data_IF_541602527720
#
_entry.id   IF_541602527720
#
_cell.length_a   1.000
_cell.length_b   1.000
_cell.length_c   1.000
_cell.angle_alpha   90.00
_cell.angle_beta   90.00
_cell.angle_gamma   90.00
#
_symmetry.space_group_name_H-M   'P 1'
#
loop_
_entity.id
_entity.type
_entity.pdbx_description
1 polymer ?
#
# COMPACT_ATOMS: atom_id res chain seq x y z
N UNK A 1 -17.48 -25.51 7.09
CA UNK A 1 -16.85 -24.37 8.61
C UNK A 1 -18.17 -23.96 8.63
N UNK A 2 -18.20 -22.69 9.69
CA UNK A 2 -19.43 -22.09 9.87
C UNK A 2 -18.75 -20.56 8.76
N UNK A 3 -19.49 -19.31 8.10
CA UNK A 3 -19.27 -18.83 7.52
C UNK A 3 -18.60 -17.65 7.86
N UNK A 4 -17.79 -16.80 8.10
CA UNK A 4 -17.18 -16.04 9.05
C UNK A 4 -17.61 -14.67 8.53
N UNK A 5 -17.86 -13.85 10.20
CA UNK A 5 -18.24 -12.89 9.78
C UNK A 5 -17.21 -11.57 10.21
N UNK A 6 -17.20 -10.29 9.23
CA UNK A 6 -16.37 -9.35 9.27
C UNK A 6 -17.25 -8.03 9.11
N UNK A 7 -16.82 -7.12 10.07
CA UNK A 7 -16.96 -5.78 10.01
C UNK A 7 -15.81 -4.74 9.32
N UNK A 8 -16.44 -3.80 8.56
CA UNK A 8 -15.21 -3.17 7.63
C UNK A 8 -15.31 -1.54 8.24
N UNK A 9 -13.93 -1.19 8.56
CA UNK A 9 -13.89 -0.29 8.56
C UNK A 9 -12.84 0.67 7.61
N UNK A 10 -14.21 1.76 6.81
CA UNK A 10 -13.54 2.70 5.71
C UNK A 10 -14.03 2.09 4.65
N UNK A 11 -14.63 2.45 3.97
CA UNK A 11 -15.44 2.16 2.59
C UNK A 11 -14.20 2.89 1.62
N UNK A 12 -13.25 3.11 1.49
CA UNK A 12 -12.32 2.78 0.82
C UNK A 12 -12.53 2.47 -0.60
N UNK A 13 -11.62 2.81 -1.83
CA UNK A 13 -11.96 2.06 -3.20
C UNK A 13 -11.25 0.82 -2.44
N UNK A 14 -9.82 0.41 -2.17
CA UNK A 14 -9.31 -0.65 -1.68
C UNK A 14 -9.89 -1.41 -0.89
N UNK A 15 -10.91 -0.81 0.44
CA UNK A 15 -11.55 -1.79 0.91
C UNK A 15 -12.70 -2.42 0.08
N UNK A 16 -13.54 -1.67 -0.74
CA UNK A 16 -14.83 -2.23 -1.48
C UNK A 16 -13.82 -3.32 -1.99
N UNK A 17 -12.94 -2.80 -3.54
CA UNK A 17 -12.38 -4.07 -4.46
C UNK A 17 -11.90 -5.55 -3.62
N UNK A 18 -10.96 -4.98 -2.33
CA UNK A 18 -10.17 -5.76 -2.04
C UNK A 18 -11.10 -7.22 -1.57
N UNK A 19 -12.17 -6.22 -0.63
CA UNK A 19 -12.27 -7.19 0.51
C UNK A 19 -14.11 -7.06 0.30
N UNK A 20 -14.97 -5.90 0.13
CA UNK A 20 -16.26 -6.14 0.92
C UNK A 20 -17.21 -6.72 -0.32
N UNK A 21 -16.75 -6.12 -2.21
CA UNK A 21 -17.42 -6.96 -3.06
C UNK A 21 -17.13 -8.79 -3.30
N UNK A 22 -15.72 -8.89 -2.73
CA UNK A 22 -15.91 -10.34 -3.20
C UNK A 22 -16.17 -11.03 -1.76
N UNK A 23 -16.44 -11.08 -0.41
CA UNK A 23 -17.16 -10.84 0.86
C UNK A 23 -18.66 -11.28 0.23
N UNK A 24 -18.94 -10.38 -0.27
CA UNK A 24 -20.44 -9.85 -0.62
C UNK A 24 -21.03 -10.91 -2.05
N UNK A 25 -20.09 -11.66 -2.25
CA UNK A 25 -20.39 -11.93 -4.00
C UNK A 25 -21.31 -11.12 -5.08
N UNK A 26 -20.45 -9.57 -4.95
CA UNK A 26 -20.94 -8.70 -5.83
C UNK A 26 -19.64 -8.59 -7.22
N UNK A 27 -19.83 -9.64 -8.15
CA UNK A 27 -19.05 -9.74 -9.10
C UNK A 27 -19.73 -8.74 -9.96
N UNK A 28 -19.09 -7.90 -10.83
CA UNK A 28 -18.87 -7.26 -11.83
C UNK A 28 -18.37 -5.89 -11.66
N UNK A 29 -18.14 -5.18 -10.46
CA UNK A 29 -17.17 -3.97 -10.65
C UNK A 29 -16.20 -3.87 -11.52
N UNK A 30 -15.28 -4.42 -12.95
CA UNK A 30 -14.38 -3.97 -13.07
C UNK A 30 -14.72 -2.78 -13.60
N UNK A 31 -13.49 -1.86 -12.79
CA UNK A 31 -13.06 -0.48 -13.20
C UNK A 31 -11.95 -0.69 -14.18
N UNK A 32 -12.66 -1.28 -15.78
CA UNK A 32 -11.58 -1.36 -16.57
C UNK A 32 -10.16 0.25 -16.82
N UNK A 33 -9.29 -0.08 -17.22
CA UNK A 33 -8.29 1.05 -16.82
C UNK A 33 -7.72 1.62 -15.64
N UNK A 34 -7.96 1.45 -14.33
CA UNK A 34 -7.43 1.95 -13.52
C UNK A 34 -6.66 0.89 -12.66
N UNK A 35 -5.09 1.76 -12.51
CA UNK A 35 -4.25 1.25 -12.25
C UNK A 35 -4.65 0.37 -10.69
N UNK A 36 -4.41 -0.73 -10.12
CA UNK A 36 -4.57 -1.49 -9.13
C UNK A 36 -5.75 -2.10 -8.76
N UNK A 37 -7.25 -2.10 -9.52
CA UNK A 37 -8.45 -2.55 -9.59
C UNK A 37 -9.09 -3.06 -10.43
N UNK A 38 -8.40 -3.84 -11.43
CA UNK A 38 -9.12 -4.53 -12.53
C UNK A 38 -8.64 -5.76 -12.59
N UNK A 39 -9.66 -6.76 -12.13
CA UNK A 39 -10.02 -8.06 -11.93
C UNK A 39 -11.32 -8.64 -11.99
N UNK A 40 -11.84 -9.94 -12.15
CA UNK A 40 -12.83 -10.70 -11.92
C UNK A 40 -12.35 -11.05 -10.62
N UNK A 41 -13.68 -10.07 -9.32
CA UNK A 41 -13.36 -10.29 -8.23
C UNK A 41 -13.68 -11.62 -7.93
N UNK A 42 -13.16 -12.72 -7.11
CA UNK A 42 -13.38 -13.75 -6.68
C UNK A 42 -15.08 -13.71 -5.61
N UNK A 43 -15.48 -14.68 -6.14
CA UNK A 43 -16.77 -15.05 -5.34
C UNK A 43 -16.43 -15.19 -3.89
N UNK A 44 -15.98 -14.57 -2.70
CA UNK A 44 -16.17 -15.29 -1.26
C UNK A 44 -16.99 -15.33 -0.92
N UNK A 45 -17.94 -15.60 -0.29
CA UNK A 45 -19.02 -15.02 -0.09
C UNK A 45 -19.57 -16.08 0.42
N UNK A 46 -19.33 -17.61 -0.15
CA UNK A 46 -19.22 -18.86 0.36
C UNK A 46 -18.69 -19.34 1.95
N UNK A 47 -17.09 -18.27 1.73
CA UNK A 47 -16.29 -17.77 2.86
C UNK A 47 -16.65 -17.25 4.76
N UNK A 48 -17.12 -15.70 3.90
CA UNK A 48 -17.23 -14.76 4.66
C UNK A 48 -18.45 -13.64 4.42
N UNK A 49 -19.29 -13.49 4.85
CA UNK A 49 -19.93 -11.93 5.07
C UNK A 49 -19.56 -10.70 5.77
N UNK A 50 -19.67 -10.03 5.27
CA UNK A 50 -19.76 -8.28 5.80
C UNK A 50 -20.85 -8.19 6.41
N UNK A 51 -20.82 -7.91 8.23
CA UNK A 51 -22.13 -7.56 9.06
C UNK A 51 -22.14 -5.91 9.49
N UNK A 52 -21.13 -5.26 9.15
CA UNK A 52 -20.69 -4.01 9.40
C UNK A 52 -19.90 -3.23 8.62
N UNK A 53 -20.70 -2.09 8.64
CA UNK A 53 -19.96 -0.75 7.98
C UNK A 53 -19.54 0.37 9.13
N UNK A 54 -17.92 0.54 9.19
CA UNK A 54 -17.92 1.66 9.96
C UNK A 54 -17.28 2.59 9.24
N UNK A 55 -17.59 3.76 8.59
CA UNK A 55 -17.12 4.75 8.40
C UNK A 55 -17.26 6.09 8.76
N UNK A 56 -16.57 7.15 8.75
CA UNK A 56 -16.82 8.26 8.97
C UNK A 56 -18.07 9.68 8.39
N UNK A 57 -17.94 8.68 7.05
CA UNK A 57 -19.03 9.73 5.79
C UNK A 57 -19.91 8.77 6.13
N UNK A 58 -20.84 9.35 6.27
CA UNK A 58 -22.47 8.20 6.73
C UNK A 58 -22.97 8.41 5.12
N UNK A 59 -22.88 9.21 4.29
CA UNK A 59 -23.39 9.47 2.45
C UNK A 59 -22.34 8.33 1.84
N UNK A 60 -21.82 8.19 2.30
CA UNK A 60 -20.84 7.15 1.45
C UNK A 60 -21.32 5.86 2.19
N UNK A 61 -21.49 5.37 3.15
CA UNK A 61 -22.21 4.08 3.18
C UNK A 61 -23.79 3.80 3.34
N UNK A 62 -24.74 5.27 2.79
CA UNK A 62 -25.93 5.13 2.67
C UNK A 62 -25.95 4.87 1.02
N UNK A 63 -25.24 5.62 0.20
CA UNK A 63 -24.96 5.76 -1.48
C UNK A 63 -24.28 4.16 -1.24
N UNK A 64 -23.58 3.43 -1.33
CA UNK A 64 -23.23 1.71 -0.97
C UNK A 64 -24.71 0.76 -0.79
N UNK A 65 -25.21 1.25 0.15
CA UNK A 65 -26.37 0.79 0.95
C UNK A 65 -27.51 0.88 -0.23
N UNK A 66 -27.67 1.80 -1.10
CA UNK A 66 -28.48 1.97 -2.27
C UNK A 66 -28.05 0.72 -3.76
N UNK A 67 -26.60 0.87 -3.55
CA UNK A 67 -26.18 0.10 -4.81
C UNK A 67 -26.55 -1.59 -4.23
N UNK A 68 -26.23 -1.26 -2.76
CA UNK A 68 -26.52 -3.02 -2.50
C UNK A 68 -28.40 -3.57 -2.82
N UNK A 69 -29.14 -2.87 -2.23
CA UNK A 69 -30.43 -2.70 -2.79
C UNK A 69 -30.66 -2.99 -4.50
N UNK A 70 -30.28 -1.89 -4.76
CA UNK A 70 -30.09 -2.03 -6.79
C UNK A 70 -30.04 -3.64 -7.15
N UNK A 71 -28.62 -3.95 -6.65
CA UNK A 71 -28.31 -5.91 -6.75
C UNK A 71 -28.60 -6.36 -5.82
N UNK A 72 -30.32 -6.20 -5.47
CA UNK A 72 -30.72 -7.19 -4.56
C UNK A 72 -30.24 -7.78 -3.22
N UNK A 73 -29.40 -7.19 -2.73
CA UNK A 73 -28.98 -7.60 -1.93
C UNK A 73 -29.32 -6.71 -0.07
N UNK A 74 -28.98 -7.26 1.30
CA UNK A 74 -29.66 -6.71 2.11
C UNK A 74 -28.95 -5.57 2.37
N UNK A 75 -29.32 -4.11 2.68
CA UNK A 75 -28.31 -3.08 3.46
C UNK A 75 -27.94 -3.60 4.59
N UNK A 76 -26.12 -3.43 4.69
CA UNK A 76 -25.63 -3.44 5.52
C UNK A 76 -26.18 -2.16 7.35
N UNK A 77 -25.77 -2.94 8.23
CA UNK A 77 -26.14 -1.61 9.38
C UNK A 77 -24.41 -0.13 9.57
N UNK A 78 -24.84 0.48 9.18
CA UNK A 78 -23.99 1.62 9.09
C UNK A 78 -23.81 2.23 11.18
N UNK A 79 -22.32 1.82 11.58
CA UNK A 79 -21.70 3.26 12.68
C UNK A 79 -20.87 3.98 12.28
N UNK A 80 -21.19 4.64 13.07
CA UNK A 80 -19.76 6.30 13.11
C UNK A 80 -18.28 5.56 13.64
N UNK A 81 -17.10 6.17 13.51
CA UNK A 81 -16.18 5.34 14.52
C UNK A 81 -15.96 5.74 15.67
N UNK A 82 -16.77 6.69 16.23
CA UNK A 82 -16.85 6.80 17.94
C UNK A 82 -18.44 5.32 18.76
N UNK A 83 -18.66 4.52 17.34
CA UNK A 83 -19.90 4.15 17.76
C UNK A 83 -19.12 2.27 17.67
N UNK A 84 -17.57 2.51 16.93
CA UNK A 84 -17.27 1.08 16.96
C UNK A 84 -16.69 -0.03 18.11
N UNK A 85 -17.11 0.77 19.18
CA UNK A 85 -16.80 -0.66 20.20
C UNK A 85 -18.43 -0.97 20.48
N UNK A 86 -19.50 -0.02 20.65
CA UNK A 86 -20.89 -0.53 20.86
C UNK A 86 -21.06 -1.23 19.37
N UNK A 87 -20.53 -1.59 18.16
CA UNK A 87 -20.61 -2.49 17.28
C UNK A 87 -20.26 -3.82 17.53
N UNK A 88 -18.59 -3.76 18.01
CA UNK A 88 -17.81 -5.38 18.17
C UNK A 88 -19.15 -5.77 19.45
N UNK A 89 -19.72 -4.87 20.86
CA UNK A 89 -20.31 -5.74 21.45
C UNK A 89 -21.55 -6.28 20.99
N UNK A 90 -22.28 -5.23 20.54
CA UNK A 90 -23.94 -5.79 19.48
C UNK A 90 -23.79 -6.71 19.12
N UNK A 91 -23.21 -6.74 18.05
CA UNK A 91 -22.54 -7.60 16.32
C UNK A 91 -21.87 -9.14 17.02
N UNK A 92 -20.37 -9.12 17.65
CA UNK A 92 -19.37 -10.02 17.96
C UNK A 92 -18.90 -10.25 16.58
N UNK A 93 -18.37 -9.34 16.13
CA UNK A 93 -17.50 -10.05 14.81
C UNK A 93 -16.44 -11.12 14.76
N UNK A 94 -16.21 -11.93 13.96
CA UNK A 94 -15.49 -12.90 13.71
C UNK A 94 -14.24 -12.08 13.70
N UNK A 95 -13.65 -11.01 12.85
CA UNK A 95 -12.73 -9.85 12.70
C UNK A 95 -13.27 -9.14 12.07
N UNK A 96 -12.05 -7.88 12.41
CA UNK A 96 -12.76 -6.48 11.61
C UNK A 96 -12.06 -6.31 10.33
N UNK A 97 -11.84 -5.98 9.89
CA UNK A 97 -10.88 -5.43 8.32
C UNK A 97 -10.88 -4.08 8.56
N UNK A 98 -9.39 -3.78 8.48
CA UNK A 98 -9.17 -1.92 8.39
C UNK A 98 -8.57 -1.45 7.39
N UNK A 99 -9.61 -1.07 6.53
CA UNK A 99 -9.36 0.18 4.94
C UNK A 99 -9.50 1.41 5.57
N UNK A 100 -9.34 2.13 6.46
CA UNK A 100 -9.73 3.09 6.56
C UNK A 100 -8.29 4.24 6.44
N UNK A 101 -8.12 5.29 6.92
CA UNK A 101 -7.00 6.38 6.44
C UNK A 101 -5.84 5.72 7.69
N UNK A 102 -4.98 5.47 6.92
CA UNK A 102 -3.85 5.05 7.86
C UNK A 102 -3.41 5.38 9.28
N UNK A 103 -3.73 6.77 9.41
CA UNK A 103 -3.62 7.22 10.54
C UNK A 103 -4.74 6.98 11.85
N UNK A 104 -5.51 6.23 11.70
CA UNK A 104 -7.16 5.91 12.02
C UNK A 104 -6.86 4.51 12.56
N UNK A 105 -6.23 3.47 11.99
CA UNK A 105 -5.87 2.15 11.89
C UNK A 105 -5.91 1.67 13.48
N UNK A 106 -4.71 1.97 14.37
CA UNK A 106 -4.10 2.37 15.51
C UNK A 106 -5.35 2.03 16.16
N UNK A 107 -6.54 2.90 16.08
CA UNK A 107 -7.95 2.78 17.07
C UNK A 107 -8.25 1.81 17.04
N UNK A 108 -9.01 1.44 15.58
CA UNK A 108 -9.83 0.11 15.50
C UNK A 108 -8.77 -1.18 15.51
N UNK A 109 -7.76 -1.41 15.31
CA UNK A 109 -7.15 -2.38 15.92
C UNK A 109 -6.96 -2.91 17.21
N UNK A 110 -6.70 -1.68 18.08
CA UNK A 110 -6.12 -2.04 19.53
C UNK A 110 -7.86 -2.11 20.47
N UNK A 111 -8.35 -1.46 19.99
CA UNK A 111 -9.98 -1.73 20.37
C UNK A 111 -10.84 -2.92 20.41
N UNK A 112 -10.30 -3.35 18.80
CA UNK A 112 -10.80 -4.97 18.61
C UNK A 112 -10.08 -6.00 19.05
N UNK A 113 -8.93 -5.66 19.11
CA UNK A 113 -7.68 -7.00 20.01
C UNK A 113 -8.16 -6.47 21.54
N UNK A 114 -8.41 -5.10 22.33
CA UNK A 114 -9.06 -5.57 23.47
C UNK A 114 -10.54 -6.41 23.80
N UNK A 115 -11.14 -6.77 22.51
CA UNK A 115 -12.26 -7.48 22.73
C UNK A 115 -12.27 -8.80 22.42
N UNK A 116 -11.16 -9.66 21.64
CA UNK A 116 -10.59 -10.33 21.46
C UNK A 116 -10.64 -10.93 19.96
N UNK A 117 -11.19 -10.17 19.17
CA UNK A 117 -11.56 -9.43 17.73
C UNK A 117 -10.72 -9.75 17.09
N UNK A 118 -10.32 -10.52 16.03
CA UNK A 118 -8.86 -10.77 14.97
C UNK A 118 -9.20 -9.45 14.02
N UNK A 119 -7.97 -8.95 14.07
CA UNK A 119 -7.53 -8.07 12.85
C UNK A 119 -7.28 -8.58 11.67
N UNK A 120 -7.83 -8.14 10.33
CA UNK A 120 -7.16 -7.85 9.07
C UNK A 120 -6.90 -6.65 8.80
N UNK A 121 -5.87 -5.91 8.15
CA UNK A 121 -5.61 -4.49 8.72
C UNK A 121 -5.09 -4.19 7.32
N UNK A 122 -5.03 -3.09 6.14
CA UNK A 122 -4.61 -2.87 5.06
C UNK A 122 -3.39 -2.14 5.76
N UNK A 123 -1.59 -2.47 4.53
CA UNK A 123 -0.74 -1.81 5.11
C UNK A 123 -0.69 -0.35 4.51
N UNK A 124 -0.36 0.60 5.30
CA UNK A 124 0.73 0.18 6.39
C UNK A 124 0.06 -0.25 7.49
N UNK A 125 0.68 -0.83 8.22
CA UNK A 125 -0.43 -1.87 9.54
C UNK A 125 -0.86 -0.20 10.04
N UNK A 126 0.03 0.55 10.69
CA UNK A 126 -0.43 2.04 11.03
C UNK A 126 0.95 3.58 10.66
N UNK A 127 0.32 4.05 10.49
CA UNK A 127 1.29 5.18 10.40
C UNK A 127 2.91 5.69 11.20
N UNK A 128 2.86 5.42 11.87
CA UNK A 128 4.20 5.66 12.80
C UNK A 128 4.81 4.36 14.08
N UNK A 129 5.71 4.79 14.05
CA UNK A 129 6.63 3.34 15.11
C UNK A 129 5.72 3.44 16.52
N UNK A 130 5.24 4.26 17.01
CA UNK A 130 4.69 4.94 17.92
C UNK A 130 3.55 3.83 18.16
N UNK A 131 2.73 4.24 17.10
CA UNK A 131 1.28 3.49 17.16
C UNK A 131 1.72 1.68 16.51
N UNK A 132 2.94 1.72 16.17
CA UNK A 132 3.15 0.22 15.94
C UNK A 132 3.59 -0.33 17.25
N UNK A 133 4.19 0.03 18.20
CA UNK A 133 4.64 -0.84 18.95
C UNK A 133 3.54 -0.79 20.36
N UNK A 134 1.95 0.55 20.09
CA UNK A 134 0.59 0.43 20.53
C UNK A 134 0.07 -0.96 20.58
N UNK A 135 -0.32 -1.24 19.27
CA UNK A 135 -0.46 -2.36 18.23
C UNK A 135 0.16 -3.62 18.96
N UNK A 136 1.47 -3.88 19.01
CA UNK A 136 2.36 -4.76 19.59
C UNK A 136 1.67 -5.00 20.97
N UNK A 137 1.97 -4.09 21.61
CA UNK A 137 1.52 -3.99 22.93
C UNK A 137 0.31 -4.98 22.77
N UNK A 138 -0.92 -4.35 22.21
CA UNK A 138 -2.61 -4.70 22.82
C UNK A 138 -2.35 -5.81 21.81
N UNK A 139 -1.69 -6.47 21.53
CA UNK A 139 -1.77 -7.81 20.45
C UNK A 139 -1.05 -8.84 21.56
N UNK A 140 -0.20 -8.87 22.27
CA UNK A 140 0.51 -9.28 23.27
C UNK A 140 -0.27 -9.68 24.53
N UNK A 141 -0.92 -8.75 24.72
CA UNK A 141 -2.13 -9.06 25.45
C UNK A 141 -3.57 -9.47 25.15
N UNK A 142 -3.56 -10.31 23.85
CA UNK A 142 -4.75 -10.62 23.41
C UNK A 142 -4.55 -11.73 23.05
N UNK A 143 -5.96 -12.58 22.96
CA UNK A 143 -6.02 -13.88 22.26
C UNK A 143 -6.05 -14.03 20.81
N UNK A 144 -6.43 -12.94 19.89
CA UNK A 144 -6.55 -12.96 18.67
C UNK A 144 -5.65 -12.27 17.91
N UNK A 145 -5.04 -12.48 16.67
CA UNK A 145 -4.15 -11.87 16.31
C UNK A 145 -4.39 -10.94 15.22
N UNK A 146 -3.51 -10.54 14.74
CA UNK A 146 -3.45 -9.30 13.39
C UNK A 146 -2.79 -10.09 12.32
N UNK A 147 -3.36 -10.01 10.77
CA UNK A 147 -2.87 -10.03 9.84
C UNK A 147 -2.99 -8.76 9.04
N UNK A 148 -1.32 -8.74 8.33
CA UNK A 148 -1.09 -7.26 7.87
C UNK A 148 -1.17 -8.01 6.03
N UNK A 149 -1.55 -6.71 5.63
CA UNK A 149 -2.19 -7.48 4.22
C UNK A 149 -0.93 -6.65 3.02
N UNK A 150 0.55 -7.21 3.53
CA UNK A 150 1.22 -6.68 2.55
C UNK A 150 1.58 -8.10 1.65
N UNK A 151 0.88 -7.73 0.21
CA UNK A 151 0.36 -8.31 -0.97
C UNK A 151 1.69 -8.30 -1.72
N UNK A 152 2.45 -7.62 -1.86
CA UNK A 152 3.77 -8.14 -2.65
C UNK A 152 4.34 -9.43 -2.76
N UNK A 153 4.09 -9.82 -1.22
CA UNK A 153 4.48 -11.61 -1.13
C UNK A 153 3.73 -12.48 -2.18
N UNK A 154 2.69 -12.26 -1.86
CA UNK A 154 1.97 -12.97 -2.83
C UNK A 154 2.00 -12.76 -4.84
N UNK A 155 2.78 -11.82 -5.27
CA UNK A 155 3.12 -11.68 -6.58
C UNK A 155 3.97 -13.10 -6.87
N UNK A 156 3.22 -13.80 -8.10
CA UNK A 156 3.91 -14.67 -8.22
C UNK A 156 5.49 -14.63 -8.77
N UNK A 157 6.44 -13.64 -9.36
CA UNK A 157 7.70 -13.17 -9.28
C UNK A 157 8.19 -13.11 -7.90
N UNK A 158 7.61 -12.69 -6.75
CA UNK A 158 8.45 -12.63 -5.50
C UNK A 158 8.57 -14.06 -5.48
N UNK A 159 7.53 -14.90 -5.29
CA UNK A 159 6.78 -16.35 -4.63
C UNK A 159 8.21 -17.22 -5.62
N UNK A 160 8.82 -16.78 -6.89
CA UNK A 160 9.53 -17.97 -7.82
C UNK A 160 10.72 -17.38 -6.66
N UNK A 161 11.36 -16.26 -6.83
CA UNK A 161 12.17 -15.55 -6.23
C UNK A 161 12.87 -16.22 -4.69
N UNK A 162 11.66 -16.17 -3.69
CA UNK A 162 11.83 -16.68 -2.34
C UNK A 162 12.05 -18.36 -2.13
N UNK A 163 11.48 -18.82 -3.27
CA UNK A 163 11.51 -20.19 -3.75
C UNK A 163 13.00 -20.86 -3.82
N UNK A 164 13.53 -19.83 -4.58
CA UNK A 164 14.87 -19.87 -5.15
C UNK A 164 16.17 -19.94 -3.82
N UNK A 165 15.66 -18.78 -3.10
CA UNK A 165 16.30 -18.60 -1.79
C UNK A 165 16.34 -19.72 -1.24
N UNK A 166 15.30 -20.33 -0.68
CA UNK A 166 14.85 -21.19 0.46
C UNK A 166 15.50 -22.61 0.02
N UNK A 167 15.65 -23.15 -1.34
CA UNK A 167 16.14 -23.57 -1.78
C UNK A 167 17.65 -23.92 -1.94
N UNK A 168 18.38 -22.37 -1.80
CA UNK A 168 19.85 -22.30 -1.44
C UNK A 168 20.36 -22.28 -2.93
N UNK A 169 19.86 -21.86 -3.71
CA UNK A 169 20.24 -21.35 -5.09
C UNK A 169 21.18 -20.33 -5.34
N UNK A 170 21.25 -19.65 -4.34
CA UNK A 170 22.02 -18.31 -3.89
C UNK A 170 22.88 -18.32 -2.50
N UNK A 171 22.89 -19.51 -2.19
CA UNK A 171 23.69 -19.74 -0.39
C UNK A 171 23.07 -18.17 0.22
N UNK A 172 23.17 -18.07 1.43
CA UNK A 172 23.34 -17.06 2.34
C UNK A 172 23.15 -15.73 1.66
N UNK A 173 22.14 -14.77 2.12
CA UNK A 173 21.83 -13.81 1.40
C UNK A 173 22.59 -12.69 1.90
N UNK A 174 23.39 -11.93 1.14
CA UNK A 174 24.57 -10.85 1.85
C UNK A 174 24.20 -9.25 1.56
N UNK A 175 23.23 -9.12 0.53
CA UNK A 175 23.39 -8.02 -0.05
C UNK A 175 21.67 -7.72 -1.06
N UNK A 176 20.95 -6.85 -0.83
CA UNK A 176 20.18 -6.58 -1.40
C UNK A 176 20.12 -5.39 -2.39
N UNK A 177 19.56 -5.02 -3.67
CA UNK A 177 19.47 -3.74 -4.16
C UNK A 177 18.05 -3.40 -4.80
N UNK A 178 17.39 -2.53 -4.26
CA UNK A 178 16.15 -2.32 -5.07
C UNK A 178 15.65 -1.11 -5.14
N UNK A 179 15.75 -0.93 -6.52
CA UNK A 179 15.67 0.38 -6.96
C UNK A 179 14.27 0.89 -7.74
N UNK A 180 13.95 1.78 -7.48
CA UNK A 180 11.69 1.68 -7.30
C UNK A 180 11.87 2.85 -8.33
N UNK A 181 10.88 3.00 -9.41
CA UNK A 181 10.49 3.94 -10.09
C UNK A 181 9.02 4.31 -10.28
N UNK A 182 8.52 5.07 -9.53
CA UNK A 182 6.86 5.19 -9.67
C UNK A 182 6.41 6.33 -10.22
N UNK A 183 5.77 6.48 -12.03
CA UNK A 183 5.90 7.04 -12.81
C UNK A 183 4.78 8.40 -12.15
N UNK A 184 5.13 9.20 -13.41
CA UNK A 184 4.99 10.25 -12.57
C UNK A 184 3.19 10.76 -12.42
N UNK A 185 2.41 10.44 -13.21
CA UNK A 185 0.47 10.30 -12.91
C UNK A 185 0.60 9.95 -12.14
N UNK A 186 1.25 8.24 -11.34
CA UNK A 186 0.79 7.76 -10.11
C UNK A 186 1.88 8.32 -8.74
N UNK A 187 2.64 8.71 -8.56
CA UNK A 187 3.62 9.99 -7.90
C UNK A 187 2.48 10.96 -7.74
N UNK A 188 1.60 11.78 -8.86
CA UNK A 188 0.79 12.97 -8.57
C UNK A 188 -0.45 12.31 -7.83
N UNK A 189 -1.09 11.23 -8.00
CA UNK A 189 -1.93 10.90 -7.25
C UNK A 189 -1.67 11.04 -5.88
N UNK A 190 -0.23 10.86 -5.40
CA UNK A 190 -0.18 10.46 -3.81
C UNK A 190 -0.03 11.87 -3.32
N UNK A 191 0.35 12.81 -4.12
CA UNK A 191 0.58 14.58 -3.71
C UNK A 191 -0.56 15.13 -3.91
N UNK A 192 -1.39 14.50 -4.47
CA UNK A 192 -2.89 15.14 -4.04
C UNK A 192 -3.97 14.48 -3.44
N UNK A 193 -3.78 13.39 -2.30
CA UNK A 193 -4.15 13.09 -1.49
C UNK A 193 -3.24 13.76 0.24
N UNK A 194 -4.18 12.92 1.03
CA UNK A 194 -3.54 13.25 2.50
C UNK A 194 -2.39 12.91 2.81
N UNK A 195 -1.93 11.79 2.72
CA UNK A 195 -1.07 11.07 2.77
C UNK A 195 0.45 12.31 2.21
N UNK A 196 0.26 13.17 1.81
CA UNK A 196 1.13 14.47 1.39
C UNK A 196 1.79 14.85 2.20
N UNK A 197 1.26 14.80 4.05
CA UNK A 197 1.88 15.18 4.63
C UNK A 197 2.35 14.47 5.94
N UNK A 198 3.60 14.41 6.30
CA UNK A 198 4.56 13.85 7.31
C UNK A 198 3.52 13.46 8.95
N UNK A 199 1.94 14.37 8.89
CA UNK A 199 1.91 13.98 10.07
C UNK A 199 1.06 12.46 9.77
N UNK A 200 0.33 12.49 8.47
CA UNK A 200 -0.60 11.12 8.66
C UNK A 200 0.57 10.11 7.48
N UNK A 201 2.07 10.09 8.25
CA UNK A 201 2.94 8.83 7.59
C UNK A 201 3.79 9.26 6.55
N UNK A 202 3.29 10.32 5.11
CA UNK A 202 4.04 10.40 4.41
C UNK A 202 3.99 9.00 3.57
N UNK A 203 4.95 9.35 2.38
CA UNK A 203 5.24 8.12 1.77
C UNK A 203 6.32 7.31 1.95
N UNK A 204 6.86 7.77 2.53
CA UNK A 204 8.28 6.53 3.43
C UNK A 204 7.55 5.64 4.33
N UNK A 205 6.10 5.94 4.74
CA UNK A 205 5.73 4.96 5.24
C UNK A 205 4.70 4.68 4.75
N UNK A 206 4.28 5.28 4.16
CA UNK A 206 2.49 4.89 3.36
C UNK A 206 2.92 3.92 2.12
N UNK A 207 3.97 4.06 1.45
CA UNK A 207 4.64 3.49 -0.16
C UNK A 207 5.56 2.51 0.45
N UNK A 208 6.71 3.24 0.98
CA UNK A 208 8.28 2.51 1.09
C UNK A 208 7.67 1.61 2.23
N UNK A 209 6.91 1.49 2.65
CA UNK A 209 6.33 -0.09 3.95
C UNK A 209 6.77 -1.27 3.27
N UNK A 210 5.85 -1.26 1.70
CA UNK A 210 5.37 -2.39 0.67
C UNK A 210 7.23 -3.25 0.27
N UNK A 211 7.98 -2.19 0.05
CA UNK A 211 9.39 -2.47 -0.32
C UNK A 211 10.13 -2.52 0.95
N UNK A 212 10.50 -2.17 2.14
CA UNK A 212 10.76 -2.72 3.18
C UNK A 212 10.30 -4.32 3.94
N UNK A 213 9.14 -3.98 3.74
CA UNK A 213 8.39 -5.77 3.76
C UNK A 213 8.78 -6.59 3.19
N UNK A 214 8.74 -6.59 2.02
CA UNK A 214 8.96 -7.33 0.54
C UNK A 214 10.99 -7.79 0.84
N UNK A 215 11.29 -7.20 1.25
CA UNK A 215 13.36 -7.32 1.32
C UNK A 215 13.02 -7.73 2.66
N UNK A 216 12.86 -7.59 3.74
CA UNK A 216 12.67 -8.39 5.41
C UNK A 216 12.43 -9.45 4.58
N UNK A 217 11.37 -9.82 4.50
CA UNK A 217 10.64 -11.19 4.20
C UNK A 217 11.42 -12.21 2.85
N UNK A 218 12.30 -11.23 2.21
CA UNK A 218 13.64 -11.97 1.11
C UNK A 218 14.69 -12.60 1.88
N UNK A 219 14.98 -11.40 2.30
CA UNK A 219 16.12 -11.79 3.42
C UNK A 219 15.93 -12.72 4.98
N UNK A 220 15.04 -12.64 5.23
CA UNK A 220 14.25 -13.76 6.46
C UNK A 220 15.02 -13.65 7.54
N UNK A 221 15.08 -12.07 7.78
CA UNK A 221 15.97 -11.78 8.87
C UNK A 221 15.55 -10.42 9.52
N UNK A 222 15.72 -9.98 11.01
CA UNK A 222 15.60 -8.79 11.64
C UNK A 222 15.81 -7.96 10.74
N UNK A 223 15.33 -6.65 10.47
CA UNK A 223 16.21 -5.30 10.07
C UNK A 223 16.77 -4.78 11.68
N UNK A 224 18.06 -4.50 11.54
CA UNK A 224 18.44 -3.71 12.65
C UNK A 224 18.30 -1.55 12.80
N UNK A 225 18.80 -0.97 11.45
CA UNK A 225 18.75 0.12 11.09
C UNK A 225 18.61 0.26 10.17
N UNK A 226 18.32 1.79 9.80
CA UNK A 226 18.43 2.49 8.44
C UNK A 226 18.94 3.72 8.16
N UNK A 227 19.42 3.98 7.99
CA UNK A 227 20.21 5.47 6.95
C UNK A 227 19.88 5.74 6.00
N UNK A 228 19.27 6.80 5.45
CA UNK A 228 19.09 7.51 4.41
C UNK A 228 18.88 9.03 3.76
N UNK A 229 18.95 9.57 2.57
CA UNK A 229 18.45 10.99 1.83
C UNK A 229 16.92 10.92 1.62
N UNK A 230 16.69 12.14 1.82
CA UNK A 230 15.60 12.36 0.97
C UNK A 230 14.94 13.66 0.28
N UNK A 231 14.61 14.01 -0.17
CA UNK A 231 13.91 15.48 -0.96
C UNK A 231 12.86 15.39 -1.61
N UNK A 232 12.50 16.77 -1.35
CA UNK A 232 11.19 17.19 -2.33
C UNK A 232 11.58 17.80 -3.64
N UNK A 233 11.68 17.32 -4.62
CA UNK A 233 12.88 17.78 -5.79
C UNK A 233 11.27 18.12 -6.85
N UNK A 234 10.28 17.15 -7.11
CA UNK A 234 9.30 17.83 -8.16
C UNK A 234 8.22 18.24 -7.73
N UNK A 235 7.58 17.56 -6.63
CA UNK A 235 6.30 18.15 -5.71
C UNK A 235 6.59 19.32 -5.04
N UNK A 236 5.27 20.26 -4.98
CA UNK A 236 5.85 21.05 -3.44
C UNK A 236 5.79 22.40 -4.07
N UNK A 237 6.18 23.44 -3.17
CA UNK A 237 5.96 24.90 -3.57
C UNK A 237 7.17 25.31 -4.24
N UNK A 238 8.49 24.32 -4.06
CA UNK A 238 9.42 24.91 -4.81
C UNK A 238 9.73 23.89 -6.33
N UNK A 239 8.69 23.63 -6.84
CA UNK A 239 8.63 22.71 -7.88
C UNK A 239 8.85 23.39 -9.48
N UNK A 240 10.01 23.03 -10.12
CA UNK A 240 10.50 23.36 -11.09
C UNK A 240 9.34 23.62 -12.17
N UNK A 241 8.10 22.90 -11.68
CA UNK A 241 6.90 22.54 -12.47
C UNK A 241 5.47 23.80 -12.21
N UNK A 242 5.98 24.20 -10.90
CA UNK A 242 4.69 24.91 -10.71
C UNK A 242 4.69 26.32 -11.56
N UNK A 243 3.33 26.52 -11.85
CA UNK A 243 3.00 27.41 -12.41
C UNK A 243 3.24 28.51 -12.00
N UNK A 244 3.65 30.03 -12.79
CA UNK A 244 4.28 31.45 -12.24
C UNK A 244 2.62 31.75 -11.86
N UNK A 245 2.21 32.11 -11.02
CA UNK A 245 1.01 33.06 -10.53
C UNK A 245 1.22 34.29 -11.43
N UNK A 246 0.08 34.77 -11.68
CA UNK A 246 0.01 35.85 -12.44
C UNK A 246 0.33 37.09 -11.84
N UNK A 247 0.64 38.02 -12.03
CA UNK A 247 1.40 39.08 -11.35
C UNK A 247 2.49 39.02 -10.01
N UNK A 248 3.06 37.41 -9.62
CA UNK A 248 3.83 37.57 -8.99
C UNK A 248 5.37 37.95 -9.33
N UNK A 249 6.01 38.39 -8.68
CA UNK A 249 7.86 38.53 -8.90
C UNK A 249 8.48 37.04 -8.77
N UNK A 250 9.80 36.78 -9.60
CA UNK A 250 10.43 35.62 -9.66
C UNK A 250 10.78 35.23 -8.63
N UNK A 251 9.95 34.28 -8.26
CA UNK A 251 10.48 33.52 -7.26
C UNK A 251 9.65 33.50 -5.89
N UNK A 252 8.57 34.40 -5.82
CA UNK A 252 7.46 34.09 -5.18
C UNK A 252 6.97 32.87 -5.34
N UNK A 253 6.66 31.90 -4.37
CA UNK A 253 5.46 30.57 -4.38
C UNK A 253 3.91 31.50 -4.09
N UNK A 254 3.64 30.33 -4.41
CA UNK A 254 1.76 30.85 -4.87
C UNK A 254 1.17 29.87 -5.12
N UNK A 255 0.03 29.94 -4.39
CA UNK A 255 -1.12 28.93 -4.55
C UNK A 255 -1.51 28.89 -5.82
N UNK A 256 -1.50 28.08 -6.32
CA UNK A 256 -2.43 27.91 -7.62
C UNK A 256 -4.12 28.33 -7.67
N UNK A 257 -4.66 29.25 -8.49
CA UNK A 257 -5.96 29.34 -8.34
C UNK A 257 -7.02 28.19 -8.97
N UNK A 258 -8.03 28.08 -8.33
CA UNK A 258 -8.83 26.91 -8.44
C UNK A 258 -9.15 27.28 -10.09
N UNK A 259 -9.26 25.76 -10.83
CA UNK A 259 -9.33 26.35 -12.16
C UNK A 259 -8.32 25.91 -13.39
N UNK A 260 -7.02 26.26 -13.00
CA UNK A 260 -5.82 25.77 -13.98
C UNK A 260 -5.33 24.31 -13.81
N UNK A 261 -6.17 23.39 -13.39
CA UNK A 261 -5.42 22.10 -13.99
C UNK A 261 -5.07 21.41 -15.15
N UNK A 262 -5.10 22.79 -16.06
CA UNK A 262 -4.16 22.64 -17.10
C UNK A 262 -2.40 22.33 -17.07
N UNK A 263 -1.83 23.03 -16.22
CA UNK A 263 -0.91 22.41 -15.66
C UNK A 263 -0.70 21.93 -14.53
N UNK A 264 -1.30 20.68 -13.64
CA UNK A 264 -1.16 19.70 -13.15
C UNK A 264 -1.07 18.54 -14.11
N UNK A 265 0.55 17.86 -14.50
CA UNK A 265 0.41 16.74 -14.91
C UNK A 265 -0.29 15.83 -14.62
N UNK A 266 -0.47 15.30 -13.91
CA UNK A 266 -2.09 14.32 -13.37
C UNK A 266 -3.04 14.48 -13.64
N UNK A 267 -3.80 15.65 -13.72
CA UNK A 267 -5.30 15.99 -14.44
C UNK A 267 -5.01 16.08 -15.77
N UNK A 268 -3.44 16.50 -16.80
CA UNK A 268 -3.34 15.72 -18.09
C UNK A 268 -3.27 14.72 -18.74
N UNK A 269 -2.88 14.21 -17.92
CA UNK A 269 -2.61 12.56 -17.83
C UNK A 269 -4.13 11.79 -17.53
N UNK A 270 -4.69 12.40 -16.70
CA UNK A 270 -5.98 11.63 -16.88
C UNK A 270 -6.89 11.80 -17.93
N UNK A 271 -6.89 13.25 -18.52
CA UNK A 271 -7.62 13.26 -19.86
C UNK A 271 -7.16 12.93 -20.94
N UNK A 272 -5.49 13.06 -21.10
CA UNK A 272 -5.02 12.18 -22.25
C UNK A 272 -5.25 10.35 -22.30
N UNK A 273 -5.76 9.82 -21.31
CA UNK A 273 -6.18 8.97 -21.28
C UNK A 273 -7.54 8.65 -21.08
N UNK A 274 -8.35 8.88 -21.39
CA UNK A 274 -9.78 9.08 -21.36
C UNK A 274 -10.40 8.96 -19.68
N UNK A 275 -9.38 9.03 -18.87
CA UNK A 275 -9.80 8.60 -17.12
C UNK A 275 -10.01 9.94 -16.81
N UNK A 276 -11.52 10.76 -17.27
CA UNK A 276 -11.49 12.10 -16.47
C UNK A 276 -11.88 11.59 -14.84
N UNK A 277 -12.20 12.23 -13.94
CA UNK A 277 -13.01 11.99 -12.50
C UNK A 277 -14.15 12.74 -12.97
N UNK A 278 -15.01 11.48 -13.19
CA UNK A 278 -16.24 12.62 -13.69
C UNK A 278 -16.58 13.66 -12.18
N UNK A 279 -16.70 14.85 -12.73
CA UNK A 279 -16.78 15.45 -11.94
C UNK A 279 -18.29 15.68 -11.64
N UNK A 280 -18.92 15.38 -10.49
CA UNK A 280 -20.31 15.05 -10.42
C UNK A 280 -20.84 16.75 -10.30
N UNK A 281 -20.99 17.54 -11.38
CA UNK A 281 -21.54 19.19 -10.96
C UNK A 281 -21.13 19.75 -9.97
N UNK A 282 -20.72 18.97 -8.33
CA UNK A 282 -20.30 19.57 -7.73
C UNK A 282 -19.03 19.84 -7.09
N UNK A 283 -17.72 19.38 -8.04
CA UNK A 283 -16.18 19.14 -7.59
C UNK A 283 -15.97 18.27 -7.17
N UNK A 284 -16.96 17.42 -6.34
CA UNK A 284 -16.70 16.85 -5.19
C UNK A 284 -15.74 15.35 -6.29
N UNK A 285 -14.56 14.91 -5.55
CA UNK A 285 -13.81 13.60 -6.02
C UNK A 285 -15.43 12.61 -6.27
N UNK A 286 -15.83 11.69 -6.73
CA UNK A 286 -16.07 10.19 -6.84
C UNK A 286 -15.00 9.27 -6.80
N UNK A 287 -15.21 8.23 -5.53
CA UNK A 287 -14.68 6.72 -5.82
C UNK A 287 -14.52 6.17 -6.88
N UNK A 288 -14.02 5.27 -7.30
CA UNK A 288 -13.96 4.71 -8.48
C UNK A 288 -15.28 3.52 -8.81
N UNK A 289 -16.05 3.24 -7.23
CA UNK A 289 -17.61 2.87 -7.31
C UNK A 289 -18.92 3.96 -7.23
N UNK A 290 -18.11 5.12 -7.74
CA UNK A 290 -19.41 6.02 -8.35
C UNK A 290 -19.78 6.41 -6.37
N UNK A 291 -19.28 6.50 -5.18
CA UNK A 291 -19.50 6.79 -4.23
C UNK A 291 -18.75 8.07 -3.72
N UNK A 292 -19.64 8.84 -2.83
CA UNK A 292 -19.02 10.05 -2.53
C UNK A 292 -17.70 10.28 -1.20
N UNK A 293 -16.96 11.19 -1.75
CA UNK A 293 -15.68 11.50 -1.15
C UNK A 293 -15.13 12.67 -0.58
N UNK A 294 -16.23 13.61 -0.35
CA UNK A 294 -16.85 15.19 -0.41
C UNK A 294 -15.65 15.50 0.77
N UNK A 295 -16.06 14.66 1.93
CA UNK A 295 -15.83 15.24 3.34
C UNK A 295 -13.68 14.89 3.31
N UNK A 296 -13.51 13.55 2.67
CA UNK A 296 -12.03 13.43 2.33
C UNK A 296 -11.38 14.11 1.05
N UNK A 297 -12.21 15.13 0.41
CA UNK A 297 -11.35 15.55 -0.79
C UNK A 297 -12.32 16.64 -1.14
N UNK A 298 -13.22 17.78 -0.45
CA UNK A 298 -13.67 18.86 -0.20
C UNK A 298 -13.44 19.74 -1.80
N UNK A 299 -14.28 19.90 -2.55
CA UNK A 299 -14.33 20.83 -3.71
C UNK A 299 -14.37 21.89 -3.58
N UNK A 300 -13.99 23.09 -2.76
CA UNK A 300 -13.38 23.75 -2.03
C UNK A 300 -12.21 23.82 -1.52
N UNK A 301 -11.36 22.74 -1.56
CA UNK A 301 -10.15 22.29 -1.24
C UNK A 301 -9.41 21.67 -2.05
N UNK A 302 -9.61 22.02 -3.04
CA UNK A 302 -8.73 20.84 -4.27
C UNK A 302 -7.14 20.90 -3.84
N UNK A 303 -6.36 19.41 -3.48
CA UNK A 303 -5.22 19.43 -3.17
C UNK A 303 -4.50 19.10 -4.42
N UNK A 304 -3.70 20.38 -4.97
CA UNK A 304 -2.82 20.25 -5.83
C UNK A 304 -1.38 19.57 -5.25
N UNK A 305 -0.77 19.55 -6.57
CA UNK A 305 0.52 18.73 -6.32
C UNK A 305 1.85 19.39 -5.92
N UNK A 306 1.32 20.84 -6.53
CA UNK A 306 2.01 21.95 -5.80
C UNK A 306 2.27 22.97 -4.49
N UNK A 307 1.02 22.30 -4.28
CA UNK A 307 0.56 23.12 -2.40
C UNK A 307 1.66 23.17 -1.56
N UNK A 308 1.59 24.49 -0.50
CA UNK A 308 2.98 24.51 0.22
C UNK A 308 2.40 23.62 1.29
N UNK A 309 1.56 23.44 1.57
CA UNK A 309 1.28 22.20 2.85
C UNK A 309 2.10 20.66 2.46
N UNK A 310 2.65 20.24 1.34
CA UNK A 310 3.26 19.38 0.84
C UNK A 310 4.66 19.75 1.83
N UNK A 311 4.59 18.46 2.74
CA UNK A 311 6.39 18.20 3.69
C UNK A 311 7.04 17.09 3.75
N UNK A 312 6.28 16.63 2.53
CA UNK A 312 7.69 15.21 2.52
C UNK A 312 8.21 14.76 1.53
N UNK A 313 9.18 13.83 1.46
CA UNK A 313 9.76 13.98 0.66
C UNK A 313 9.21 12.96 -0.73
N UNK A 314 9.90 13.31 -2.30
CA UNK A 314 9.50 12.50 -3.11
C UNK A 314 10.47 11.73 -3.75
N UNK A 315 11.85 11.61 -3.44
CA UNK A 315 12.85 10.98 -3.85
C UNK A 315 13.90 10.42 -2.43
N UNK A 316 13.92 9.43 -2.29
CA UNK A 316 14.73 8.76 -1.26
C UNK A 316 15.74 7.56 -1.50
N UNK A 317 17.13 7.88 -1.09
CA UNK A 317 17.98 6.97 -1.07
C UNK A 317 18.31 6.29 0.26
N UNK A 318 18.54 4.91 0.03
CA UNK A 318 18.82 4.31 1.79
C UNK A 318 19.95 3.13 2.10
N UNK A 319 20.29 2.97 2.97
CA UNK A 319 20.82 1.65 2.96
C UNK A 319 20.33 0.84 4.77
N UNK A 320 19.82 -0.01 4.67
CA UNK A 320 19.26 -0.97 5.64
C UNK A 320 20.19 -1.75 6.20
N UNK A 321 20.64 -2.32 7.35
CA UNK A 321 21.15 -3.18 8.11
C UNK A 321 20.24 -4.57 8.33
N UNK A 322 20.80 -5.86 8.28
CA UNK A 322 20.20 -6.76 8.72
C UNK A 322 21.25 -8.00 9.86
N UNK A 323 20.17 -8.57 11.08
CA UNK A 323 20.89 -9.49 11.84
C UNK A 323 21.84 -10.14 10.65
N UNK A 324 22.92 -10.54 11.07
CA UNK A 324 24.10 -11.52 10.48
C UNK A 324 24.80 -10.95 8.97
N UNK A 325 24.01 -9.49 8.92
CA UNK A 325 25.51 -8.74 8.23
C UNK A 325 24.80 -8.67 6.83
N UNK A 326 23.87 -9.00 6.59
CA UNK A 326 23.07 -9.07 5.13
C UNK A 326 22.75 -6.80 5.34
N UNK A 327 22.37 -6.31 3.93
CA UNK A 327 22.01 -4.90 3.62
C UNK A 327 21.47 -5.10 2.67
N UNK A 328 20.49 -3.87 3.04
CA UNK A 328 19.84 -3.42 1.54
C UNK A 328 20.28 -2.51 0.97
N UNK A 329 20.30 -2.06 -0.21
CA UNK A 329 20.61 -0.42 -0.44
C UNK A 329 19.40 -0.58 -1.83
N UNK A 330 18.81 0.77 -1.39
CA UNK A 330 17.19 1.27 -1.70
C UNK A 330 17.31 2.39 -2.40
N UNK A 331 16.36 3.04 -3.62
CA UNK A 331 15.81 3.97 -3.97
C UNK A 331 14.76 4.02 -4.48
N UNK A 332 13.95 5.15 -4.27
CA UNK A 332 12.75 5.39 -4.81
C UNK A 332 12.58 6.65 -5.59
N UNK A 333 11.92 7.21 -6.18
CA UNK A 333 11.01 8.55 -6.93
C UNK A 333 9.91 8.33 -7.32
N UNK A 334 8.98 9.39 -6.96
CA UNK A 334 7.99 9.69 -7.17
C UNK A 334 7.33 10.43 -8.47
N UNK A 335 8.70 10.58 -9.33
CA UNK A 335 8.32 11.86 -10.66
C UNK A 335 8.88 11.08 -11.65
N UNK A 336 9.39 9.64 -11.73
CA UNK A 336 9.65 8.66 -12.74
C UNK A 336 8.76 8.82 -14.03
N UNK A 337 9.61 8.39 -15.47
CA UNK A 337 9.40 8.71 -16.73
C UNK A 337 8.93 7.25 -16.84
N UNK A 338 8.77 6.32 -16.03
CA UNK A 338 8.41 5.14 -16.09
C UNK A 338 7.81 4.32 -14.28
N UNK A 339 7.04 3.28 -14.80
CA UNK A 339 6.73 2.53 -13.28
C UNK A 339 7.20 1.24 -13.36
N UNK A 340 7.93 0.98 -12.42
CA UNK A 340 8.40 -0.52 -11.95
C UNK A 340 9.92 -0.08 -11.11
N UNK A 341 10.62 -1.41 -11.06
CA UNK A 341 11.83 -1.60 -10.17
C UNK A 341 12.85 -2.77 -10.68
N UNK A 342 14.02 -2.44 -10.51
CA UNK A 342 15.13 -3.31 -10.72
C UNK A 342 15.36 -3.90 -9.17
N UNK A 343 15.38 -5.25 -9.12
CA UNK A 343 15.56 -6.09 -7.62
C UNK A 343 16.67 -7.09 -8.03
N UNK A 344 18.06 -6.92 -7.31
CA UNK A 344 19.66 -7.59 -7.59
C UNK A 344 19.56 -8.04 -5.99
N UNK A 345 19.60 -9.32 -6.05
CA UNK A 345 20.00 -10.16 -4.73
C UNK A 345 21.05 -10.85 -4.66
N UNK A 346 22.33 -10.67 -3.81
CA UNK A 346 23.65 -10.91 -3.75
C UNK A 346 23.59 -12.07 -2.91
N UNK A 347 24.04 -13.67 -2.87
CA UNK A 347 24.19 -14.60 -1.82
C UNK A 347 25.50 -15.25 -1.52
N UNK A 348 25.92 -16.22 -0.97
CA UNK A 348 27.44 -16.64 -1.02
C UNK A 348 27.71 -17.73 -2.11
N UNK A 349 26.49 -18.03 -2.64
CA UNK A 349 26.57 -19.17 -4.11
C UNK A 349 26.41 -18.69 -5.08
N UNK A 350 26.08 -17.08 -5.45
CA UNK A 350 25.28 -16.67 -6.34
C UNK A 350 24.65 -15.43 -6.51
N UNK A 351 23.61 -14.72 -7.39
CA UNK A 351 23.03 -13.91 -7.41
C UNK A 351 21.87 -14.48 -8.10
N UNK A 352 20.79 -12.98 -7.94
CA UNK A 352 19.36 -13.43 -8.38
C UNK A 352 19.26 -11.62 -8.76
N UNK A 353 18.69 -11.77 -10.07
CA UNK A 353 18.33 -10.33 -10.74
C UNK A 353 16.82 -10.37 -11.30
N UNK A 354 16.26 -8.93 -11.14
CA UNK A 354 15.15 -9.13 -11.48
C UNK A 354 14.93 -7.60 -11.75
N UNK A 355 14.26 -7.26 -12.99
CA UNK A 355 13.48 -5.90 -14.01
C UNK A 355 11.98 -6.29 -13.91
N UNK A 356 11.29 -5.59 -13.45
CA UNK A 356 9.61 -5.75 -13.61
C UNK A 356 9.46 -4.18 -13.99
N UNK A 357 8.56 -4.48 -14.90
CA UNK A 357 7.78 -3.28 -16.04
C UNK A 357 8.72 -3.08 -17.55
N UNK A 358 9.92 -3.25 -17.86
CA UNK A 358 10.27 -3.56 -18.95
C UNK A 358 11.73 -4.41 -18.99
N UNK A 359 12.21 -4.35 -19.84
CA UNK A 359 13.83 -5.19 -20.69
C UNK A 359 14.85 -4.99 -19.83
N UNK A 360 15.91 -5.04 -20.44
CA UNK A 360 16.65 -4.43 -20.13
C UNK A 360 17.13 -3.32 -21.01
N UNK A 361 17.06 -3.65 -22.37
CA UNK A 361 17.11 -2.69 -23.67
C UNK A 361 15.94 -1.57 -23.06
N UNK A 362 15.29 -1.51 -22.00
CA UNK A 362 14.45 -0.44 -21.80
C UNK A 362 13.20 -0.40 -22.03
N UNK A 363 12.89 -1.65 -23.39
CA UNK A 363 11.23 -1.69 -23.43
C UNK A 363 10.40 -1.81 -22.33
N UNK A 364 9.59 -1.71 -22.89
CA UNK A 364 8.27 -2.38 -22.09
C UNK A 364 7.89 -3.46 -21.96
N UNK A 365 7.86 -4.36 -20.76
CA UNK A 365 7.55 -5.78 -20.86
C UNK A 365 5.74 -6.40 -20.16
N UNK A 366 5.37 -5.52 -20.69
CA UNK A 366 3.63 -6.45 -19.75
C UNK A 366 3.23 -7.43 -20.37
N UNK A 367 2.80 -7.75 -18.44
CA UNK A 367 2.59 -9.29 -17.94
C UNK A 367 3.48 -10.33 -18.18
N UNK A 368 4.91 -10.18 -17.91
CA UNK A 368 5.71 -10.69 -17.38
C UNK A 368 6.83 -10.45 -16.79
N UNK A 369 7.87 -10.90 -16.08
CA UNK A 369 8.84 -10.44 -15.30
C UNK A 369 10.00 -11.40 -16.09
N UNK A 370 11.44 -10.93 -16.15
CA UNK A 370 12.54 -11.35 -16.24
C UNK A 370 13.43 -11.62 -14.73
N UNK A 371 13.29 -13.40 -14.15
CA UNK A 371 14.42 -13.69 -13.10
C UNK A 371 15.49 -14.42 -13.76
N UNK A 372 16.67 -13.97 -13.73
CA UNK A 372 17.94 -14.14 -13.82
C UNK A 372 18.72 -14.90 -12.77
N UNK A 373 18.74 -16.19 -12.59
CA UNK A 373 19.82 -16.99 -11.72
C UNK A 373 21.22 -17.46 -12.20
N UNK A 374 22.39 -16.68 -11.48
CA UNK A 374 23.68 -16.65 -11.89
C UNK A 374 24.23 -17.09 -10.69
N UNK A 375 24.27 -18.83 -10.55
CA UNK A 375 25.24 -19.11 -9.87
C UNK A 375 27.16 -18.90 -9.65
N UNK A 376 27.63 -18.95 -9.03
CA UNK A 376 29.06 -18.55 -8.84
C UNK A 376 30.15 -19.43 -10.00
N UNK A 377 29.67 -20.85 -9.91
CA UNK A 377 30.00 -21.70 -10.46
C UNK A 377 29.21 -22.40 -11.31
N UNK A 378 28.22 -22.11 -12.03
CA UNK A 378 27.43 -22.60 -12.77
C UNK A 378 27.06 -21.96 -13.89
N UNK A 379 25.86 -22.40 -14.85
CA UNK A 379 25.29 -21.45 -15.84
C UNK A 379 24.21 -20.53 -16.00
N UNK A 380 24.17 -19.27 -16.11
CA UNK A 380 23.29 -18.42 -15.94
C UNK A 380 21.74 -19.26 -16.21
N UNK A 381 21.08 -18.90 -15.92
CA UNK A 381 19.63 -19.05 -16.14
C UNK A 381 18.39 -17.79 -16.37
N UNK A 382 17.61 -17.71 -16.67
CA UNK A 382 16.51 -17.14 -16.88
C UNK A 382 15.28 -17.51 -16.96
N UNK A 383 13.96 -17.17 -15.86
CA UNK A 383 13.12 -17.79 -15.93
C UNK A 383 11.93 -15.96 -16.49
N UNK A 384 11.15 -16.84 -17.10
CA UNK A 384 10.20 -15.78 -17.42
C UNK A 384 9.08 -16.14 -16.53
N UNK A 385 8.43 -15.31 -15.66
CA UNK A 385 7.19 -15.38 -14.61
C UNK A 385 6.01 -14.23 -14.84
N UNK A 386 4.86 -14.96 -15.60
CA UNK A 386 3.99 -14.22 -15.47
C UNK A 386 3.19 -12.91 -14.41
N UNK A 387 3.36 -12.13 -15.07
CA UNK A 387 3.15 -10.71 -14.18
C UNK A 387 1.94 -10.14 -14.63
N UNK A 388 0.62 -10.45 -14.26
CA UNK A 388 -0.49 -10.16 -14.70
C UNK A 388 -0.66 -8.57 -14.83
N UNK A 389 -1.06 -7.62 -15.31
CA UNK A 389 -1.22 -6.34 -14.98
C UNK A 389 -2.31 -5.86 -13.76
N UNK A 390 -2.37 -5.02 -13.15
CA UNK A 390 -3.27 -4.79 -12.31
C UNK A 390 -3.39 -5.66 -10.96
N UNK A 391 -4.50 -5.58 -10.17
CA UNK A 391 -4.67 -6.22 -8.75
C UNK A 391 -2.80 -6.83 -8.23
N UNK A 392 -2.24 -5.54 -8.26
CA UNK A 392 -0.44 -5.88 -7.77
C UNK A 392 0.06 -6.94 -8.52
N UNK A 393 0.15 -7.20 -9.55
CA UNK A 393 0.93 -8.63 -10.42
C UNK A 393 -0.54 -9.93 -10.14
N UNK A 394 -1.06 -9.64 -9.64
CA UNK A 394 -1.98 -11.31 -8.97
C UNK A 394 -1.92 -11.47 -7.95
N UNK A 395 -1.42 -10.38 -7.07
CA UNK A 395 -1.10 -11.29 -5.91
C UNK A 395 -2.47 -10.81 -5.11
N UNK A 396 -3.35 -9.90 -5.14
CA UNK A 396 -4.27 -9.74 -4.18
C UNK A 396 -5.18 -10.78 -4.31
N UNK A 397 -5.66 -12.18 -5.39
CA UNK A 397 -7.18 -12.75 -5.37
C UNK A 397 -6.26 -14.06 -4.58
N UNK A 398 -4.78 -14.07 -4.57
CA UNK A 398 -3.65 -15.26 -3.76
C UNK A 398 -3.47 -14.95 -2.41
N UNK A 399 -3.53 -13.71 -2.16
CA UNK A 399 -4.11 -13.49 -0.52
C UNK A 399 -5.30 -12.83 0.00
N UNK A 400 -6.19 -12.99 -0.84
CA UNK A 400 -7.90 -13.39 -0.58
C UNK A 400 -7.83 -14.64 0.21
N UNK A 401 -7.66 -15.59 -0.72
CA UNK A 401 -7.87 -16.70 -0.75
C UNK A 401 -6.93 -17.15 0.52
N UNK A 402 -6.06 -16.78 0.89
CA UNK A 402 -5.23 -17.51 2.45
C UNK A 402 -6.00 -16.58 3.74
N UNK A 403 -6.49 -15.56 3.33
CA UNK A 403 -7.37 -14.58 4.06
C UNK A 403 -8.29 -15.83 4.45
N UNK A 404 -9.48 -15.48 3.52
CA UNK A 404 -10.69 -15.98 3.50
C UNK A 404 -10.96 -17.19 3.35
N UNK A 405 -10.25 -18.30 2.38
CA UNK A 405 -11.23 -19.57 2.80
C UNK A 405 -9.54 -20.63 3.23
N UNK A 406 -8.83 -20.52 3.20
CA UNK A 406 -7.72 -21.40 3.84
C UNK A 406 -5.77 -21.10 3.35
N UNK A 407 -5.30 -21.12 3.93
CA UNK A 407 -3.57 -20.71 3.84
C UNK A 407 -3.22 -22.14 2.97
N UNK A 408 -2.66 -21.85 1.78
CA UNK A 408 -2.23 -22.93 1.20
C UNK A 408 -0.97 -23.49 1.84
N UNK A 409 -0.47 -24.72 1.58
CA UNK A 409 0.73 -25.44 1.69
C UNK A 409 2.10 -24.37 1.22
N UNK A 410 2.03 -24.05 -0.16
CA UNK A 410 3.33 -22.75 -0.40
C UNK A 410 3.04 -21.67 0.24
N UNK A 411 2.34 -21.38 0.69
CA UNK A 411 1.72 -20.20 1.75
C UNK A 411 2.76 -19.97 3.00
N UNK A 412 2.07 -20.92 3.47
CA UNK A 412 2.61 -21.47 4.67
C UNK A 412 4.43 -21.52 4.41
N UNK A 413 4.98 -22.35 3.71
CA UNK A 413 6.31 -22.64 3.68
C UNK A 413 7.16 -21.42 3.16
N UNK A 414 6.40 -20.23 2.47
CA UNK A 414 7.18 -19.02 2.06
C UNK A 414 6.80 -18.41 2.83
N UNK A 415 6.07 -18.27 4.13
CA UNK A 415 5.41 -17.06 5.01
C UNK A 415 5.00 -16.00 4.35
N UNK A 416 3.88 -15.70 3.36
CA UNK A 416 3.50 -15.16 2.50
C UNK A 416 2.23 -14.08 3.90
N UNK A 417 1.70 -14.84 4.42
CA UNK A 417 0.73 -13.88 5.80
C UNK A 417 1.61 -13.45 6.25
N UNK A 418 1.80 -11.83 6.35
CA UNK A 418 2.80 -10.87 7.49
C UNK A 418 1.75 -10.88 8.65
N UNK A 419 2.96 -10.73 9.68
CA UNK A 419 2.38 -10.71 10.99
C UNK A 419 2.34 -9.12 11.17
N UNK A 420 1.83 -8.76 12.74
CA UNK A 420 2.22 -7.52 12.82
C UNK A 420 3.39 -7.31 13.22
N UNK A 421 4.24 -8.12 13.56
CA UNK A 421 6.04 -7.33 14.02
C UNK A 421 5.92 -7.47 12.59
N UNK A 422 6.14 -8.02 11.82
CA UNK A 422 6.87 -7.84 9.77
C UNK A 422 6.02 -6.52 9.77
N UNK A 423 4.51 -6.63 10.49
CA UNK A 423 4.22 -4.61 9.86
C UNK A 423 4.58 -3.53 10.88
N UNK A 424 5.07 -4.22 11.96
CA UNK A 424 6.08 -3.09 12.77
C UNK A 424 7.38 -2.94 11.83
N UNK A 425 7.61 -3.99 11.87
CA UNK A 425 9.28 -3.35 10.74
C UNK A 425 9.10 -2.51 9.88
N UNK A 426 8.18 -3.05 8.68
CA UNK A 426 7.63 -1.95 7.81
C UNK A 426 7.44 -0.59 8.14
N UNK A 427 6.59 -0.26 9.00
CA UNK A 427 6.62 0.88 9.44
C UNK A 427 7.55 1.11 10.47
N UNK A 428 8.66 1.12 11.19
CA UNK A 428 10.23 1.27 11.79
C UNK A 428 10.97 1.92 10.58
N UNK A 429 11.12 0.95 9.42
CA UNK A 429 12.01 1.40 8.53
C UNK A 429 11.38 2.61 7.72
N UNK A 430 10.04 2.45 7.75
CA UNK A 430 9.77 4.16 7.03
C UNK A 430 9.96 5.07 7.72
N UNK A 431 9.59 5.21 8.83
CA UNK A 431 9.47 6.43 9.71
C UNK A 431 11.01 6.55 9.80
N UNK A 432 12.20 5.34 10.11
CA UNK A 432 13.44 5.88 10.32
C UNK A 432 14.33 6.38 9.25
N UNK A 433 14.01 5.82 7.89
CA UNK A 433 13.99 6.38 7.02
C UNK A 433 13.67 8.53 6.57
N UNK A 434 12.49 8.44 6.77
CA UNK A 434 12.05 10.09 6.73
C UNK A 434 12.83 10.96 7.81
N UNK A 435 12.64 10.22 9.24
CA UNK A 435 13.97 10.88 10.36
C UNK A 435 15.17 11.15 9.98
N UNK A 436 15.82 10.31 9.03
CA UNK A 436 17.12 10.20 9.13
C UNK A 436 17.66 11.23 7.88
N UNK A 437 16.63 11.44 7.28
CA UNK A 437 16.85 12.58 5.80
C UNK A 437 16.29 14.01 6.80
N UNK A 438 15.97 14.00 7.89
CA UNK A 438 15.52 15.09 8.28
C UNK A 438 16.65 15.62 9.55
N UNK A 439 16.92 14.41 10.07
CA UNK A 439 17.87 14.41 11.24
C UNK A 439 19.47 14.47 11.13
N UNK A 440 19.68 13.69 9.79
CA UNK A 440 21.33 12.99 9.43
C UNK A 440 21.77 11.96 9.95
N UNK A 441 21.09 11.49 10.48
CA UNK A 441 21.62 9.79 10.91
C UNK A 441 20.89 8.74 10.93
N UNK A 442 21.59 7.21 11.54
CA UNK A 442 21.03 5.96 11.44
C UNK A 442 20.10 6.39 12.39
N UNK A 443 18.69 5.74 12.44
CA UNK A 443 17.83 5.08 13.19
C UNK A 443 17.45 3.58 13.65
N UNK A 444 18.12 2.97 14.19
CA UNK A 444 17.30 2.15 14.90
C UNK A 444 16.47 1.48 15.41
N UNK A 445 15.89 0.07 14.51
CA UNK A 445 14.35 -0.79 14.47
C UNK A 445 14.32 -1.25 15.85
N UNK A 446 15.03 -1.09 17.02
CA UNK A 446 14.58 -1.40 18.32
C UNK A 446 14.42 -0.38 18.55
N UNK A 447 15.38 0.79 18.53
CA UNK A 447 15.07 2.44 19.07
C UNK A 447 13.57 2.93 18.51
N UNK A 448 13.46 2.20 17.48
CA UNK A 448 11.99 3.20 17.05
C UNK A 448 10.94 2.16 17.76
N UNK A 449 11.20 1.08 17.82
CA UNK A 449 9.94 -0.24 18.37
C UNK A 449 10.00 0.03 20.16
N UNK A 450 11.11 -0.06 20.49
CA UNK A 450 11.25 -0.18 22.65
C UNK A 450 11.62 -0.97 22.54
#
# INVERSE_FOLDING_TARGET
MSRKRYAVCGLSNRGLAAFVHPLMGLSGGRVDGVLGYGGAGDDLSASGTVVALVDSDRQRVEEFNAQLRAAGAAALPYYSPDAFDDMLGELAPDAVIVTSPDRTHEAYIVAALARGVEVITEKPMVSSAAAARAVLRAESASTARIKVTHNLRYARTHRVIKRMILDGSIGAVTRVTLDYHVDLRHGASYFSRWNRQRAHGGLAVHKCCHHFDLVTWLVGREPLEIFGYGALNYYGPRSPHRPPQPGAAPGAGSAVPAGEGEHDPYLRGLRDTGVVPEENGTGARTGLFGLHYAEQYPADRPMYIYDDEIDIEDTYSAVVGYEGGASLAYSIDFSSTWEGYRLGISGTHGSIEMLHGRTVDGEPLPGSDLVVLAPLFGKRSTVQVDAPRGEHAGADPEMRRDLFVEQSAESRELGLAATSLEGAWAVALGEGLWRSAVEHRPFGVAELLG
#
